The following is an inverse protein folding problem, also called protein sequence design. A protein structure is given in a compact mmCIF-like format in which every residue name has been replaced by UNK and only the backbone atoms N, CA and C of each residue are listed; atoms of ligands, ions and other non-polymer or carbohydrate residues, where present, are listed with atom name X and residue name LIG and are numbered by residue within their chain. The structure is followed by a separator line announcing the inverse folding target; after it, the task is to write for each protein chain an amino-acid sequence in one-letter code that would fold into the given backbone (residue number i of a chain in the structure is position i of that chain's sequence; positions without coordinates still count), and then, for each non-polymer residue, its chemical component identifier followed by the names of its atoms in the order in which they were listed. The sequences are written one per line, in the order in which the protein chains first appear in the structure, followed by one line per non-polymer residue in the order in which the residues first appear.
data_IF_401710440185
#
_entry.id   IF_401710440185
#
_cell.length_a   1.000
_cell.length_b   1.000
_cell.length_c   1.000
_cell.angle_alpha   90.00
_cell.angle_beta   90.00
_cell.angle_gamma   90.00
#
_symmetry.space_group_name_H-M   'P 1'
#
loop_
_entity.id
_entity.type
_entity.pdbx_description
1 polymer ?
#
# COMPACT_ATOMS: atom_id res chain seq x y z
N UNK A 1 24.41 7.33 4.02
CA UNK A 1 24.11 6.48 2.34
C UNK A 1 23.24 8.17 1.79
N UNK A 2 22.97 8.28 0.99
CA UNK A 2 22.52 9.25 0.12
C UNK A 2 20.57 9.03 0.20
N UNK A 3 20.02 9.83 0.35
CA UNK A 3 18.41 9.20 0.44
C UNK A 3 18.03 8.64 -1.00
N UNK A 4 18.73 9.08 -2.44
CA UNK A 4 18.30 8.47 -3.59
C UNK A 4 19.23 7.03 -3.84
N UNK A 5 20.08 6.78 -2.95
CA UNK A 5 20.73 5.82 -2.75
C UNK A 5 20.02 4.83 -2.21
N UNK A 6 19.65 5.09 -1.22
CA UNK A 6 18.44 4.59 -0.31
C UNK A 6 17.17 3.92 -1.22
N UNK A 7 16.95 5.01 -1.93
CA UNK A 7 15.46 4.69 -2.89
C UNK A 7 15.46 4.35 -3.52
N UNK A 8 16.67 3.77 -4.61
CA UNK A 8 17.50 3.07 -5.41
C UNK A 8 17.27 1.80 -4.98
N UNK A 9 17.74 1.45 -3.56
CA UNK A 9 17.82 -0.10 -3.25
C UNK A 9 16.81 -0.22 -2.56
N UNK A 10 16.15 0.37 -2.07
CA UNK A 10 14.40 -0.15 -1.55
C UNK A 10 13.87 -0.34 -2.70
N UNK A 11 13.87 -0.14 -3.87
CA UNK A 11 13.45 -0.54 -5.40
C UNK A 11 13.84 -1.92 -5.60
N UNK A 12 15.02 -2.49 -5.11
CA UNK A 12 15.45 -3.87 -5.30
C UNK A 12 15.50 -4.84 -4.74
N UNK A 13 15.04 -3.97 -3.03
CA UNK A 13 14.64 -5.17 -1.69
C UNK A 13 12.89 -5.42 -1.98
N UNK A 14 12.32 -4.23 -2.73
CA UNK A 14 11.08 -4.29 -3.03
C UNK A 14 10.81 -5.46 -3.57
N UNK A 15 11.40 -5.38 -5.03
CA UNK A 15 11.28 -6.77 -6.13
C UNK A 15 11.36 -7.77 -5.38
N UNK A 16 12.49 -8.07 -4.48
CA UNK A 16 12.93 -8.99 -4.07
C UNK A 16 11.67 -9.92 -3.03
N UNK A 17 11.12 -9.24 -2.29
CA UNK A 17 10.20 -9.38 -1.02
C UNK A 17 9.00 -9.88 -1.83
N UNK A 18 8.70 -8.82 -3.45
CA UNK A 18 7.62 -9.64 -3.86
C UNK A 18 7.52 -10.70 -5.17
N UNK A 19 9.25 -11.45 -5.22
CA UNK A 19 9.56 -12.11 -5.64
C UNK A 19 9.29 -13.80 -4.75
N UNK A 20 9.81 -13.40 -3.37
CA UNK A 20 9.51 -14.73 -2.53
C UNK A 20 8.09 -14.92 -2.15
N UNK A 21 7.67 -13.60 -2.59
CA UNK A 21 6.19 -13.81 -1.77
C UNK A 21 5.62 -15.01 -2.85
N UNK A 22 5.61 -14.53 -4.23
CA UNK A 22 5.17 -15.17 -5.33
C UNK A 22 5.68 -16.51 -5.42
N UNK A 23 7.04 -17.11 -4.90
CA UNK A 23 7.35 -18.17 -4.80
C UNK A 23 6.66 -19.15 -3.69
N UNK A 24 6.94 -18.61 -2.23
CA UNK A 24 5.94 -19.18 -1.35
C UNK A 24 4.47 -19.34 -1.88
N UNK A 25 3.71 -18.34 -2.68
CA UNK A 25 2.36 -18.56 -2.87
C UNK A 25 1.97 -19.49 -3.61
N UNK A 26 3.25 -19.93 -4.43
CA UNK A 26 3.26 -20.72 -5.83
C UNK A 26 4.13 -21.94 -5.75
N UNK A 27 4.56 -22.33 -4.03
CA UNK A 27 5.35 -23.38 -4.23
C UNK A 27 5.11 -24.73 -4.83
N UNK A 28 3.76 -24.57 -5.11
CA UNK A 28 3.75 -26.18 -5.62
C UNK A 28 3.30 -25.86 -7.35
N UNK A 29 2.99 -24.64 -7.73
CA UNK A 29 3.00 -24.76 -9.07
C UNK A 29 4.44 -24.16 -9.80
N UNK A 30 5.45 -23.59 -9.54
CA UNK A 30 6.29 -23.48 -10.67
C UNK A 30 7.31 -24.12 -10.89
N UNK A 31 6.92 -24.93 -12.49
CA UNK A 31 7.73 -25.54 -13.02
C UNK A 31 8.82 -24.55 -13.88
N UNK A 32 9.75 -24.70 -12.65
CA UNK A 32 10.94 -23.69 -13.37
C UNK A 32 11.71 -24.37 -14.91
N UNK A 33 11.39 -25.51 -15.43
CA UNK A 33 11.72 -25.97 -16.71
C UNK A 33 10.90 -25.23 -18.00
N UNK A 34 10.16 -24.56 -17.44
CA UNK A 34 8.63 -23.56 -18.34
C UNK A 34 9.91 -21.84 -18.88
N UNK A 35 10.48 -21.72 -17.70
CA UNK A 35 11.61 -20.45 -18.16
C UNK A 35 12.78 -20.03 -18.61
N UNK A 36 12.51 -20.28 -19.86
CA UNK A 36 13.86 -20.04 -21.02
C UNK A 36 15.17 -18.86 -20.34
N UNK A 37 14.73 -17.83 -19.32
CA UNK A 37 15.34 -17.22 -19.66
C UNK A 37 15.07 -16.53 -17.81
N UNK A 38 16.12 -16.12 -17.01
CA UNK A 38 15.65 -15.76 -15.82
C UNK A 38 14.98 -14.48 -15.84
N UNK A 39 15.37 -13.20 -16.63
CA UNK A 39 14.89 -12.22 -17.07
C UNK A 39 13.66 -11.95 -17.54
N UNK A 40 12.79 -13.18 -18.43
CA UNK A 40 12.04 -13.08 -18.66
C UNK A 40 11.45 -13.52 -17.57
N UNK A 41 11.04 -14.27 -16.70
CA UNK A 41 10.42 -14.70 -15.66
C UNK A 41 10.44 -13.37 -14.34
N UNK A 42 11.93 -12.76 -14.46
CA UNK A 42 11.59 -10.74 -13.15
C UNK A 42 10.74 -10.24 -13.96
N UNK A 43 10.96 -9.78 -15.36
CA UNK A 43 9.74 -9.28 -15.63
C UNK A 43 8.58 -9.26 -15.95
N UNK A 44 7.74 -11.15 -15.87
CA UNK A 44 7.10 -11.30 -15.14
C UNK A 44 5.93 -11.11 -13.76
N UNK A 45 7.20 -11.36 -13.23
CA UNK A 45 7.34 -10.95 -11.69
C UNK A 45 6.74 -9.30 -11.58
N UNK A 46 7.12 -8.54 -12.25
CA UNK A 46 7.34 -6.80 -12.09
C UNK A 46 5.86 -7.04 -12.57
N UNK A 47 5.40 -7.29 -13.40
CA UNK A 47 3.86 -6.92 -14.11
C UNK A 47 3.00 -7.54 -12.83
N UNK A 48 3.06 -9.14 -12.28
CA UNK A 48 2.24 -9.08 -11.95
C UNK A 48 2.41 -8.41 -10.76
N UNK A 49 3.51 -7.99 -9.84
CA UNK A 49 3.45 -7.10 -8.77
C UNK A 49 2.60 -5.56 -9.03
N UNK A 50 2.95 -4.99 -10.32
CA UNK A 50 2.25 -4.19 -10.73
C UNK A 50 0.36 -4.10 -10.79
N UNK A 51 0.11 -5.11 -11.56
CA UNK A 51 -1.46 -5.53 -11.68
C UNK A 51 -1.59 -5.54 -10.59
N UNK A 52 -1.56 -6.46 -9.08
CA UNK A 52 -1.78 -6.62 -7.90
C UNK A 52 -2.11 -5.61 -7.56
N UNK A 53 -1.18 -4.30 -7.05
CA UNK A 53 -1.47 -3.18 -7.12
C UNK A 53 -2.49 -2.19 -7.18
N UNK A 54 -2.55 -2.68 -8.56
CA UNK A 54 -3.72 -1.71 -9.60
C UNK A 54 -4.75 -2.24 -9.16
N UNK A 55 -5.06 -3.39 -9.57
CA UNK A 55 -6.27 -3.98 -8.90
C UNK A 55 -6.65 -3.62 -7.24
N UNK A 56 -6.01 -4.07 -6.12
CA UNK A 56 -6.16 -3.53 -4.93
C UNK A 56 -6.74 -1.87 -5.15
N UNK A 57 -5.33 -1.11 -5.65
CA UNK A 57 -6.07 0.44 -5.71
C UNK A 57 -6.96 0.83 -6.30
N UNK A 58 -7.62 0.41 -7.65
CA UNK A 58 -8.83 0.15 -7.77
C UNK A 58 -10.29 -0.34 -6.74
N UNK A 59 -9.79 -0.95 -6.19
CA UNK A 59 -11.06 -1.76 -5.17
C UNK A 59 -11.12 -0.35 -4.03
N UNK A 60 -9.64 -0.11 -3.55
CA UNK A 60 -9.43 0.88 -2.53
C UNK A 60 -9.88 2.45 -3.01
N UNK A 61 -10.20 2.69 -4.08
CA UNK A 61 -10.76 3.77 -4.65
C UNK A 61 -12.04 3.56 -4.96
N UNK A 62 -12.52 2.79 -5.24
CA UNK A 62 -14.22 2.39 -5.68
C UNK A 62 -14.86 2.50 -4.12
N UNK A 63 -14.03 1.22 -3.02
CA UNK A 63 -14.28 1.05 -1.68
C UNK A 63 -14.52 2.61 -0.72
N UNK A 64 -13.32 3.59 -1.10
CA UNK A 64 -13.43 4.93 -0.21
C UNK A 64 -14.32 6.03 -0.96
N UNK A 65 -14.68 5.73 -2.50
CA UNK A 65 -15.51 6.86 -2.55
C UNK A 65 -16.62 6.70 -2.46
N UNK A 66 -17.29 5.20 -2.56
CA UNK A 66 -18.49 4.95 -2.85
C UNK A 66 -19.25 5.58 -2.01
N UNK A 67 -18.86 5.83 -0.78
CA UNK A 67 -19.71 6.14 0.71
C UNK A 67 -20.29 7.90 0.23
N UNK A 68 -19.02 8.37 -0.60
CA UNK A 68 -19.48 9.78 -1.56
C UNK A 68 -20.50 10.09 -1.92
N UNK A 69 -20.39 8.71 -3.33
CA UNK A 69 -21.30 8.81 -3.95
C UNK A 69 -23.34 8.65 -3.31
N UNK A 70 -23.01 7.69 -2.41
CA UNK A 70 -24.62 6.83 -2.04
C UNK A 70 -25.00 8.23 -1.22
N UNK A 71 -24.21 9.15 -0.33
CA UNK A 71 -24.89 9.84 0.14
C UNK A 71 -25.05 11.02 -0.23
N UNK A 72 -24.12 11.82 -1.72
CA UNK A 72 -24.51 12.76 -1.86
C UNK A 72 -25.89 13.07 -2.78
N UNK A 73 -27.06 11.97 -2.98
CA UNK A 73 -27.98 11.94 -3.35
C UNK A 73 -29.19 12.13 -2.14
N UNK A 74 -28.62 12.01 -0.68
CA UNK A 74 -29.08 12.23 0.04
C UNK A 74 -29.93 13.61 0.90
N UNK A 75 -31.14 13.87 1.30
CA UNK A 75 -31.38 15.22 1.27
C UNK A 75 -31.06 15.21 3.08
N UNK A 76 -30.11 14.99 3.95
CA UNK A 76 -29.52 15.19 5.09
C UNK A 76 -28.90 16.15 5.01
N UNK A 77 -29.12 16.53 6.80
CA UNK A 77 -27.69 17.49 7.18
C UNK A 77 -26.15 17.45 6.30
N UNK A 78 -26.22 18.50 6.22
CA UNK A 78 -24.38 18.38 5.73
C UNK A 78 -23.60 17.88 6.28
N UNK A 79 -23.61 17.75 7.90
CA UNK A 79 -22.66 17.73 8.95
C UNK A 79 -22.66 16.21 8.92
N UNK A 80 -23.69 15.78 9.14
CA UNK A 80 -24.22 14.01 9.73
C UNK A 80 -24.18 13.33 8.06
N UNK A 81 -23.89 13.58 6.94
CA UNK A 81 -23.41 13.22 5.93
C UNK A 81 -22.18 13.05 5.78
N UNK A 82 -21.07 14.31 6.00
CA UNK A 82 -20.05 14.35 6.07
C UNK A 82 -19.21 13.30 7.11
N UNK A 83 -19.92 13.22 8.61
CA UNK A 83 -19.05 12.47 9.39
C UNK A 83 -19.42 11.04 8.82
N UNK A 84 -20.57 10.97 8.65
CA UNK A 84 -20.90 9.12 8.38
C UNK A 84 -19.79 8.59 6.99
N UNK A 85 -19.89 9.48 5.85
CA UNK A 85 -19.05 9.13 4.95
C UNK A 85 -17.59 9.11 5.04
N UNK A 86 -17.17 10.11 5.73
CA UNK A 86 -16.04 9.90 6.50
C UNK A 86 -15.29 9.23 7.28
N UNK A 87 -16.26 8.11 8.05
CA UNK A 87 -16.07 7.36 8.88
C UNK A 87 -16.16 5.85 8.69
N UNK A 88 -17.54 5.75 7.19
CA UNK A 88 -17.25 4.61 6.65
C UNK A 88 -16.01 4.56 6.05
N UNK A 89 -15.86 5.55 5.34
CA UNK A 89 -14.28 5.69 3.80
C UNK A 89 -13.09 5.06 5.03
N UNK A 90 -12.94 5.49 6.52
CA UNK A 90 -11.71 5.38 7.26
C UNK A 90 -11.62 3.87 7.15
N UNK A 91 -12.96 3.19 7.39
CA UNK A 91 -13.31 2.11 8.13
C UNK A 91 -12.47 1.01 6.94
N UNK A 92 -12.89 1.04 5.76
CA UNK A 92 -12.49 0.39 4.45
C UNK A 92 -11.31 1.05 4.14
N UNK A 93 -10.96 2.06 4.30
CA UNK A 93 -9.75 2.33 3.76
C UNK A 93 -8.60 1.01 5.02
N UNK A 94 -8.97 1.56 6.37
CA UNK A 94 -7.75 0.63 7.45
C UNK A 94 -7.96 -0.98 6.99
N UNK A 95 -9.22 -1.15 6.70
CA UNK A 95 -9.21 -2.93 6.95
C UNK A 95 -8.96 -3.38 5.06
N UNK A 96 -8.97 -2.58 4.31
CA UNK A 96 -8.14 -2.80 2.72
C UNK A 96 -6.44 -2.81 2.89
N UNK A 97 -6.16 -1.60 3.74
CA UNK A 97 -4.90 -1.30 3.64
C UNK A 97 -4.11 -2.62 4.89
N UNK A 98 -4.68 -2.55 5.81
CA UNK A 98 -4.80 -3.69 7.00
C UNK A 98 -4.07 -5.14 6.47
N UNK A 99 -5.29 -5.65 5.41
CA UNK A 99 -5.13 -6.42 4.76
C UNK A 99 -4.22 -7.10 3.68
N UNK A 100 -4.21 -5.93 2.95
CA UNK A 100 -2.83 -6.10 1.69
C UNK A 100 -1.64 -6.26 2.48
N UNK A 101 -1.33 -5.02 3.38
CA UNK A 101 -0.27 -5.14 4.16
C UNK A 101 0.02 -6.51 4.92
N UNK A 102 -0.60 -7.15 5.31
CA UNK A 102 -0.65 -8.14 6.24
C UNK A 102 -0.26 -9.76 5.03
N UNK A 103 -0.57 -9.56 3.53
CA UNK A 103 -0.16 -10.57 2.72
C UNK A 103 1.33 -10.37 2.44
N UNK A 104 2.06 -8.82 2.72
CA UNK A 104 3.31 -8.52 2.38
C UNK A 104 4.55 -8.74 3.19
N UNK A 105 3.84 -7.91 4.06
CA UNK A 105 4.55 -7.55 5.95
C UNK A 105 5.86 -8.74 5.95
N UNK A 106 4.99 -10.33 6.15
CA UNK A 106 5.91 -11.47 6.31
C UNK A 106 7.01 -11.54 6.09
N UNK A 107 6.58 -11.15 4.82
CA UNK A 107 8.15 -11.73 3.47
C UNK A 107 8.76 -10.49 3.71
N UNK A 108 8.73 -9.37 3.65
CA UNK A 108 9.52 -8.24 4.16
C UNK A 108 10.48 -8.50 5.37
N UNK A 109 9.83 -8.89 6.71
CA UNK A 109 10.07 -9.35 7.80
C UNK A 109 10.60 -10.60 7.79
N UNK A 110 10.81 -11.52 6.81
CA UNK A 110 11.37 -12.99 7.00
C UNK A 110 12.74 -12.67 7.04
N UNK A 111 13.34 -13.37 6.99
CA UNK A 111 15.12 -13.19 7.44
C UNK A 111 15.90 -13.13 5.74
N UNK A 112 15.02 -13.12 4.79
CA UNK A 112 15.55 -13.26 3.47
C UNK A 112 15.95 -12.06 2.96
N UNK A 113 15.11 -10.57 3.07
CA UNK A 113 15.00 -9.34 2.42
C UNK A 113 15.99 -8.52 3.57
N UNK A 114 15.83 -8.88 4.69
CA UNK A 114 16.52 -7.47 5.68
C UNK A 114 17.94 -8.04 6.12
N UNK A 115 18.18 -10.07 5.70
CA UNK A 115 19.36 -10.04 6.36
C UNK A 115 20.32 -9.95 4.72
N UNK A 116 19.74 -9.89 3.93
CA UNK A 116 20.45 -9.99 2.82
C UNK A 116 20.88 -8.31 2.40
N UNK A 117 20.14 -7.16 3.05
CA UNK A 117 20.64 -5.76 3.32
C UNK A 117 21.95 -5.98 4.53
N UNK A 118 22.08 -7.02 5.16
CA UNK A 118 23.02 -7.07 6.16
C UNK A 118 24.08 -7.45 5.99
N UNK A 119 24.61 -8.29 4.87
CA UNK A 119 25.20 -9.06 4.22
C UNK A 119 26.12 -7.52 3.32
N UNK A 120 25.78 -6.29 3.10
CA UNK A 120 26.65 -5.38 2.36
C UNK A 120 26.72 -4.30 3.84
N UNK A 121 27.99 -3.77 3.47
CA UNK A 121 28.77 -2.68 4.21
C UNK A 121 27.91 -1.44 4.50
N UNK A 122 26.59 -1.10 5.16
CA UNK A 122 25.91 -0.95 5.46
C UNK A 122 25.35 -0.50 6.88
N UNK A 123 25.49 0.55 7.48
CA UNK A 123 24.99 0.86 8.62
C UNK A 123 23.94 0.29 9.26
N UNK A 124 23.47 0.20 10.20
CA UNK A 124 21.84 -0.82 10.80
C UNK A 124 21.24 0.66 10.75
N UNK A 125 21.39 2.03 10.94
CA UNK A 125 20.48 3.33 10.35
C UNK A 125 20.15 3.33 8.75
N UNK A 126 20.84 2.86 7.84
CA UNK A 126 20.80 2.68 6.17
C UNK A 126 19.90 2.06 6.51
N UNK A 127 20.06 0.57 6.83
CA UNK A 127 19.09 -0.88 6.90
C UNK A 127 17.87 -0.33 7.19
N UNK A 128 17.43 0.56 8.17
CA UNK A 128 16.22 0.78 9.13
C UNK A 128 15.36 1.85 7.19
N UNK A 129 16.09 2.61 7.02
CA UNK A 129 15.94 3.68 6.33
C UNK A 129 15.43 2.96 4.94
N UNK A 130 15.88 2.05 4.18
CA UNK A 130 15.83 1.12 3.23
C UNK A 130 14.58 0.42 3.40
N UNK A 131 14.43 -0.35 4.86
CA UNK A 131 12.99 -1.16 5.30
C UNK A 131 11.87 0.01 5.24
N UNK A 132 12.05 1.08 5.66
CA UNK A 132 10.73 1.86 6.07
C UNK A 132 10.93 2.25 4.10
N UNK A 133 11.55 2.60 3.63
CA UNK A 133 11.63 3.45 2.48
C UNK A 133 10.47 2.01 1.45
N UNK A 134 11.13 0.53 1.69
CA UNK A 134 10.19 -0.72 1.09
C UNK A 134 9.04 -0.69 1.41
N UNK A 135 8.89 -0.29 2.38
CA UNK A 135 7.59 -0.51 3.08
C UNK A 135 6.60 0.10 2.46
N UNK A 136 6.85 1.57 2.29
CA UNK A 136 6.06 2.86 1.42
C UNK A 136 6.07 2.36 0.12
N UNK A 137 6.96 1.72 -0.19
CA UNK A 137 6.39 1.20 -1.82
C UNK A 137 5.95 0.13 -1.92
N UNK A 138 5.69 -0.45 -1.12
CA UNK A 138 4.52 -1.60 -1.20
C UNK A 138 3.43 -0.99 -1.55
N UNK A 139 2.65 0.15 -0.37
CA UNK A 139 1.73 0.86 -0.03
C UNK A 139 1.22 2.20 -1.18
N UNK A 140 2.52 2.19 -1.90
CA UNK A 140 2.55 3.36 -2.83
C UNK A 140 1.04 3.79 -3.67
N UNK A 141 0.92 3.02 -4.34
CA UNK A 141 -0.49 3.06 -5.06
C UNK A 141 -1.63 2.65 -4.74
N UNK A 142 -2.04 2.22 -3.32
CA UNK A 142 -2.75 1.88 -2.58
C UNK A 142 -2.93 3.64 -1.84
N UNK A 143 -2.27 4.01 -1.66
CA UNK A 143 -1.98 5.43 -0.37
C UNK A 143 -2.50 6.42 -1.61
N UNK A 144 -2.38 6.52 -2.63
CA UNK A 144 -2.70 7.16 -3.88
C UNK A 144 -3.88 7.24 -3.88
N UNK A 145 -4.60 5.87 -4.30
CA UNK A 145 -6.11 5.54 -4.66
C UNK A 145 -6.86 6.24 -4.04
N UNK A 146 -6.49 6.28 -2.10
CA UNK A 146 -7.31 6.52 -0.74
C UNK A 146 -7.22 8.24 -0.51
N UNK A 147 -6.08 9.01 -1.48
CA UNK A 147 -6.13 10.70 -1.58
C UNK A 147 -7.09 10.95 -2.40
N UNK A 148 -6.21 10.48 -3.44
CA UNK A 148 -7.49 10.89 -4.64
C UNK A 148 -8.91 10.55 -4.66
N UNK A 149 -9.47 9.35 -4.17
CA UNK A 149 -10.78 9.64 -4.10
C UNK A 149 -11.17 10.10 -3.00
N UNK A 150 -11.05 10.26 -1.78
CA UNK A 150 -11.13 11.56 -0.59
C UNK A 150 -10.86 12.95 -1.35
N UNK A 151 -10.09 13.14 -2.03
CA UNK A 151 -10.31 14.16 -2.88
C UNK A 151 -11.65 14.77 -3.74
N UNK A 152 -11.68 13.81 -4.44
CA UNK A 152 -13.03 13.29 -5.61
C UNK A 152 -14.10 13.65 -4.39
N UNK A 153 -14.45 12.76 -3.40
CA UNK A 153 -15.58 12.50 -2.88
C UNK A 153 -15.75 13.66 -1.97
N UNK A 154 -14.92 14.43 -1.36
CA UNK A 154 -14.77 15.51 -0.95
C UNK A 154 -15.38 16.83 -2.04
N UNK A 155 -14.87 16.86 -2.83
CA UNK A 155 -15.45 17.85 -4.08
C UNK A 155 -16.87 17.41 -4.65
N UNK A 156 -17.42 16.27 -4.24
CA UNK A 156 -18.68 15.71 -5.00
C UNK A 156 -19.35 15.90 -3.48
N UNK A 157 -19.26 15.88 -2.54
CA UNK A 157 -20.56 16.94 -1.47
C UNK A 157 -20.06 18.32 -1.39
N UNK A 158 -19.30 18.56 -1.85
CA UNK A 158 -19.19 20.14 -2.09
C UNK A 158 -18.46 20.34 -0.18
N UNK A 159 -17.57 19.78 0.26
CA UNK A 159 -17.29 20.26 1.21
C UNK A 159 -16.33 21.39 1.58
N UNK A 160 -16.19 22.26 2.59
CA UNK A 160 -15.28 23.59 2.86
C UNK A 160 -14.01 23.19 3.44
N UNK A 161 -13.03 24.15 2.18
CA UNK A 161 -11.74 23.64 2.30
C UNK A 161 -11.16 23.19 3.22
N UNK A 162 -11.54 23.29 4.78
CA UNK A 162 -10.91 23.28 6.35
C UNK A 162 -11.19 22.17 6.32
N UNK A 163 -12.76 20.85 6.27
CA UNK A 163 -12.85 19.69 6.40
C UNK A 163 -12.22 18.92 5.29
N UNK A 164 -11.92 19.30 4.24
CA UNK A 164 -11.06 18.42 2.96
C UNK A 164 -9.70 18.63 3.79
N UNK A 165 -8.49 19.70 3.98
CA UNK A 165 -7.46 19.25 4.94
C UNK A 165 -7.88 18.32 6.24
N UNK A 166 -8.18 18.46 6.72
CA UNK A 166 -8.72 18.02 8.08
C UNK A 166 -9.02 16.06 8.25
N UNK A 167 -9.79 16.01 7.06
CA UNK A 167 -9.91 14.55 6.28
C UNK A 167 -8.88 14.04 5.48
N UNK A 168 -8.18 14.80 5.02
CA UNK A 168 -7.11 14.56 3.97
C UNK A 168 -6.33 13.91 5.36
N UNK A 169 -5.83 14.69 6.47
CA UNK A 169 -4.64 14.42 7.48
C UNK A 169 -5.30 13.04 8.30
N UNK A 170 -6.53 13.36 8.44
CA UNK A 170 -7.02 11.88 9.10
C UNK A 170 -6.77 10.67 8.36
N UNK A 171 -7.31 10.89 7.04
CA UNK A 171 -7.15 9.64 6.48
C UNK A 171 -5.64 8.95 5.98
N UNK A 172 -4.28 9.87 6.43
CA UNK A 172 -3.12 9.62 6.20
C UNK A 172 -2.61 8.81 7.38
N UNK A 173 -3.30 9.15 8.73
CA UNK A 173 -2.79 8.68 10.01
C UNK A 173 -3.54 7.81 10.05
N UNK A 174 -5.21 7.28 9.72
CA UNK A 174 -5.47 6.25 9.40
C UNK A 174 -4.35 4.96 8.76
N UNK A 175 -3.78 5.76 7.71
CA UNK A 175 -3.28 4.41 6.48
C UNK A 175 -2.02 3.94 7.75
N UNK A 176 -1.05 5.27 7.88
CA UNK A 176 0.00 4.82 8.89
C UNK A 176 -0.57 4.19 10.31
N UNK A 177 -1.36 3.95 10.71
CA UNK A 177 -2.10 3.29 11.94
C UNK A 177 -2.32 1.95 10.89
N UNK A 178 -3.11 1.66 9.92
CA UNK A 178 -3.32 0.24 9.36
C UNK A 178 -1.86 -0.33 9.04
N UNK A 179 -0.80 0.09 8.66
CA UNK A 179 0.78 -0.17 8.43
C UNK A 179 1.38 0.02 9.50
N UNK A 180 0.75 0.21 10.68
CA UNK A 180 1.58 -0.34 11.98
C UNK A 180 0.46 -1.18 12.63
N UNK A 181 -0.36 -1.33 12.65
CA UNK A 181 -1.30 -2.49 12.94
C UNK A 181 -0.39 -4.16 12.10
N UNK A 182 -0.24 -4.06 10.47
CA UNK A 182 -0.59 -4.85 10.15
C UNK A 182 1.20 -5.50 10.87
N UNK A 183 2.30 -4.28 10.70
CA UNK A 183 3.44 -4.45 11.79
C UNK A 183 3.64 -5.26 12.68
N UNK A 184 2.93 -4.67 13.36
CA UNK A 184 2.84 -5.56 14.78
C UNK A 184 2.21 -7.30 15.00
N UNK A 185 1.54 -7.59 13.71
CA UNK A 185 0.13 -8.59 13.90
C UNK A 185 1.38 -9.53 13.00
N UNK A 186 2.69 -9.28 12.11
CA UNK A 186 3.01 -10.08 10.97
C UNK A 186 4.44 -10.38 11.87
#
# INVERSE_FOLDING_TARGET
MNLKEAWSISKITYQEVAFNAILQANKYRLDFGRYKDANSFMRRIRRNTAINKAIISVFLFIGTLFPYLSLSFSKYNVMIIFSTVVSVSLIISFALILFYEMQLLPYLISASGVQALRLFPISDEDVSIISLLTLLRTADYPIFAVIISQIIGELVIKSPALLMVSNLSISLLNIGFAVSVALFLS
#
